data_IF_269235107826
#
_entry.id   IF_269235107826
#
_cell.length_a   1.000
_cell.length_b   1.000
_cell.length_c   1.000
_cell.angle_alpha   90.00
_cell.angle_beta   90.00
_cell.angle_gamma   90.00
#
_symmetry.space_group_name_H-M   'P 1'
#
loop_
_entity.id
_entity.type
_entity.pdbx_description
1 polymer ?
#
# COMPACT_ATOMS: atom_id res chain seq x y z
N UNK A 1 13.77 7.43 6.11
CA UNK A 1 13.43 8.34 4.87
C UNK A 1 13.93 6.60 3.43
N UNK A 2 12.86 7.06 2.92
CA UNK A 2 12.52 6.01 1.40
C UNK A 2 12.65 6.81 -0.02
N UNK A 3 14.17 6.83 -0.73
CA UNK A 3 14.53 7.12 -1.95
C UNK A 3 14.36 6.52 -2.94
N UNK A 4 13.30 6.67 -3.83
CA UNK A 4 13.48 6.08 -5.20
C UNK A 4 14.55 6.84 -6.40
N UNK A 5 15.56 6.43 -6.89
CA UNK A 5 16.68 7.52 -7.86
C UNK A 5 15.98 6.69 -9.16
N UNK A 6 15.32 7.41 -10.11
CA UNK A 6 15.46 7.14 -11.72
C UNK A 6 15.03 5.36 -11.89
N UNK A 7 13.81 5.01 -11.02
CA UNK A 7 13.94 3.61 -10.88
C UNK A 7 13.03 3.63 -12.60
N UNK A 8 13.85 2.66 -13.03
CA UNK A 8 12.94 1.95 -14.62
C UNK A 8 13.14 0.23 -14.40
N UNK A 9 11.48 0.03 -14.82
CA UNK A 9 10.89 -1.44 -14.94
C UNK A 9 10.93 -2.22 -16.43
N UNK A 10 11.55 -2.56 -17.37
CA UNK A 10 10.76 -3.61 -18.32
C UNK A 10 10.09 -4.57 -18.12
N UNK A 11 9.75 -5.43 -18.50
CA UNK A 11 9.02 -7.09 -18.59
C UNK A 11 9.59 -6.83 -20.41
N UNK A 12 10.18 -7.65 -20.94
CA UNK A 12 10.34 -8.18 -22.14
C UNK A 12 10.85 -6.38 -22.50
N UNK A 13 9.25 -6.39 -23.59
CA UNK A 13 9.83 -5.13 -24.36
C UNK A 13 8.37 -4.18 -23.82
N UNK A 14 7.55 -4.64 -22.65
CA UNK A 14 6.65 -3.87 -22.17
C UNK A 14 7.76 -2.98 -20.86
N UNK A 15 7.45 -2.08 -21.79
CA UNK A 15 7.92 -0.88 -20.30
C UNK A 15 7.24 -0.28 -19.08
N UNK A 16 7.13 -0.83 -18.26
CA UNK A 16 6.24 -0.50 -17.03
C UNK A 16 6.59 0.52 -16.13
N UNK A 17 7.47 0.24 -15.58
CA UNK A 17 8.33 2.06 -15.02
C UNK A 17 9.08 2.84 -15.64
N UNK A 18 9.03 4.03 -15.85
CA UNK A 18 10.24 5.10 -16.53
C UNK A 18 10.60 5.96 -15.82
N UNK A 19 12.05 5.96 -15.30
CA UNK A 19 12.81 7.11 -14.16
C UNK A 19 11.79 7.28 -13.54
N UNK A 20 11.08 5.93 -12.63
CA UNK A 20 10.80 6.92 -11.30
C UNK A 20 11.51 7.21 -10.19
N UNK A 21 11.50 8.76 -9.62
CA UNK A 21 12.19 8.98 -8.62
C UNK A 21 10.93 9.74 -8.12
N UNK A 22 11.29 9.60 -6.40
CA UNK A 22 10.34 10.03 -5.24
C UNK A 22 11.12 9.81 -3.92
N UNK A 23 11.09 10.87 -3.00
CA UNK A 23 11.24 10.92 -1.48
C UNK A 23 10.29 10.91 -0.75
N UNK A 24 9.98 10.11 0.17
CA UNK A 24 9.19 9.29 0.86
C UNK A 24 9.86 9.81 2.45
N UNK A 25 9.36 10.83 3.49
CA UNK A 25 9.41 10.71 4.92
C UNK A 25 8.02 10.59 5.23
N UNK A 26 8.08 10.60 6.60
CA UNK A 26 6.84 9.74 7.78
C UNK A 26 5.77 10.83 7.40
N UNK A 27 4.39 9.97 6.99
CA UNK A 27 3.40 10.04 6.61
C UNK A 27 2.96 9.24 5.83
N UNK A 28 0.97 9.69 5.34
CA UNK A 28 0.50 8.80 4.75
C UNK A 28 0.78 9.24 2.81
N UNK A 29 1.16 8.46 2.46
CA UNK A 29 1.22 8.67 0.88
C UNK A 29 0.09 7.96 -0.09
N UNK A 30 -0.72 8.38 -1.06
CA UNK A 30 -1.69 8.03 -1.18
C UNK A 30 -1.20 7.99 -3.33
N UNK A 31 -0.63 6.45 -3.62
CA UNK A 31 -0.70 6.44 -4.90
C UNK A 31 -1.81 6.11 -5.90
N UNK A 32 -1.97 7.02 -6.64
CA UNK A 32 -3.25 7.26 -7.58
C UNK A 32 -2.88 6.59 -8.99
N UNK A 33 -3.44 6.29 -10.18
CA UNK A 33 -3.67 6.19 -11.51
C UNK A 33 -4.21 4.91 -11.66
N UNK A 34 -4.53 4.70 -12.77
CA UNK A 34 -5.17 3.68 -13.79
C UNK A 34 -4.96 2.48 -13.67
N UNK A 35 -5.65 1.36 -14.20
CA UNK A 35 -5.08 -0.23 -14.62
C UNK A 35 -3.87 -0.43 -15.13
N UNK A 36 -2.87 -0.67 -14.91
CA UNK A 36 -1.95 -0.51 -15.72
C UNK A 36 -0.48 0.42 -15.48
N UNK A 37 -1.36 1.55 -14.90
CA UNK A 37 -0.15 2.68 -14.15
C UNK A 37 1.03 2.73 -14.06
N UNK A 38 1.41 0.84 -13.44
CA UNK A 38 3.09 0.82 -12.79
C UNK A 38 2.58 0.60 -11.36
N UNK A 39 1.62 0.90 -10.40
CA UNK A 39 1.54 0.98 -8.91
C UNK A 39 1.96 -0.04 -8.45
N UNK A 40 1.63 -1.55 -8.91
CA UNK A 40 1.89 -2.43 -8.61
C UNK A 40 3.54 -3.08 -8.22
N UNK A 41 3.42 -2.67 -9.28
CA UNK A 41 4.70 -2.61 -10.18
C UNK A 41 5.60 -1.83 -9.27
N UNK A 42 6.20 -0.82 -9.00
CA UNK A 42 6.22 0.53 -8.05
C UNK A 42 6.22 0.03 -6.58
N UNK A 43 5.16 -1.04 -6.38
CA UNK A 43 5.10 -1.25 -4.76
C UNK A 43 6.13 -2.78 -4.66
N UNK A 44 5.70 -3.75 -5.46
CA UNK A 44 6.96 -4.34 -5.59
C UNK A 44 8.24 -4.46 -5.60
N UNK A 45 8.86 -3.57 -6.51
CA UNK A 45 10.02 -2.89 -6.25
C UNK A 45 10.70 -2.07 -4.47
N UNK A 46 9.80 -1.24 -4.29
CA UNK A 46 9.78 -0.80 -2.86
C UNK A 46 9.89 -1.48 -1.81
N UNK A 47 9.15 -2.65 -2.07
CA UNK A 47 8.93 -3.47 -0.93
C UNK A 47 10.01 -4.91 -1.34
N UNK A 48 10.96 -4.82 -2.04
CA UNK A 48 12.42 -5.49 -2.32
C UNK A 48 11.83 -6.81 -2.99
N UNK A 49 10.40 -7.00 -3.75
CA UNK A 49 10.09 -8.42 -3.87
C UNK A 49 10.23 -8.23 -5.19
N UNK A 50 10.64 -7.21 -6.05
CA UNK A 50 10.85 -7.17 -7.65
C UNK A 50 12.14 -6.39 -7.69
N UNK A 51 13.16 -6.38 -8.38
CA UNK A 51 14.24 -5.76 -8.62
C UNK A 51 13.93 -4.60 -10.06
N UNK A 52 14.26 -3.51 -10.06
CA UNK A 52 14.25 -2.59 -11.13
C UNK A 52 15.18 -3.06 -11.90
N UNK A 53 14.94 -2.58 -13.41
CA UNK A 53 16.08 -3.09 -14.72
C UNK A 53 17.25 -1.90 -14.48
N UNK A 54 16.76 -0.38 -13.87
CA UNK A 54 17.61 0.06 -13.61
C UNK A 54 17.39 1.17 -12.54
N UNK A 55 17.95 2.13 -12.01
CA UNK A 55 17.97 2.48 -10.68
C UNK A 55 18.13 1.91 -9.11
N UNK A 56 17.92 3.18 -7.93
CA UNK A 56 18.34 2.23 -6.78
C UNK A 56 17.05 3.09 -5.89
N UNK A 57 16.45 1.68 -5.11
CA UNK A 57 15.58 2.23 -3.68
C UNK A 57 16.66 1.90 -2.62
N UNK A 58 16.42 3.31 -2.09
CA UNK A 58 17.43 3.41 -1.05
C UNK A 58 16.84 4.10 0.42
N UNK A 59 17.01 2.99 1.44
CA UNK A 59 16.68 3.28 2.90
C UNK A 59 17.67 3.79 3.70
N UNK A 60 17.22 5.39 4.37
CA UNK A 60 18.36 5.90 4.91
C UNK A 60 19.47 5.82 4.63
N UNK A 61 19.80 5.60 2.91
CA UNK A 61 20.99 6.24 1.87
C UNK A 61 21.12 4.69 1.70
N UNK A 62 21.06 3.71 2.23
CA UNK A 62 21.67 2.52 2.06
C UNK A 62 20.11 1.80 0.95
N UNK A 63 20.86 0.96 -0.29
CA UNK A 63 20.44 0.24 -1.12
C UNK A 63 19.11 -0.91 -0.53
N UNK A 64 17.90 -1.24 -0.66
CA UNK A 64 16.67 -2.07 -0.27
C UNK A 64 17.58 -3.69 -0.35
N UNK A 65 18.00 -3.58 -1.87
CA UNK A 65 18.39 -4.78 -2.20
C UNK A 65 19.73 -5.72 -1.42
N UNK A 66 20.37 -4.62 -1.02
CA UNK A 66 21.53 -4.98 -0.34
C UNK A 66 21.94 -5.18 1.52
N UNK A 67 20.78 -4.89 1.95
CA UNK A 67 20.08 -5.00 3.33
C UNK A 67 19.55 -6.02 3.55
N UNK A 68 18.86 -6.69 2.51
CA UNK A 68 18.22 -8.30 2.82
C UNK A 68 17.38 -8.33 3.78
N UNK A 69 17.55 -9.18 4.87
CA UNK A 69 16.82 -9.70 6.03
C UNK A 69 16.61 -8.08 7.13
N UNK A 70 17.55 -7.07 6.82
CA UNK A 70 17.70 -6.11 7.86
C UNK A 70 16.41 -4.90 6.94
N UNK A 71 16.08 -5.06 6.06
CA UNK A 71 15.53 -3.95 5.78
C UNK A 71 13.79 -5.09 5.65
N UNK A 72 13.89 -5.98 5.34
CA UNK A 72 12.27 -6.67 5.88
C UNK A 72 12.08 -6.59 6.79
N UNK A 73 12.56 -6.28 7.65
CA UNK A 73 12.21 -6.50 9.43
C UNK A 73 11.71 -4.92 9.71
N UNK A 74 12.13 -3.79 8.58
CA UNK A 74 11.63 -2.48 8.68
C UNK A 74 10.05 -2.37 7.62
N UNK A 75 10.27 -3.44 7.42
CA UNK A 75 8.85 -3.59 6.12
C UNK A 75 7.88 -4.34 6.41
N UNK A 76 6.41 -3.94 6.23
CA UNK A 76 5.10 -4.38 6.54
C UNK A 76 4.70 -4.34 4.93
N UNK A 77 3.81 -5.08 4.61
CA UNK A 77 3.30 -5.42 3.37
C UNK A 77 1.96 -6.09 3.21
N UNK A 78 0.79 -5.51 2.75
CA UNK A 78 -0.80 -6.13 2.61
C UNK A 78 -0.74 -5.94 0.78
N UNK A 79 -0.40 -7.18 0.09
CA UNK A 79 -0.48 -7.31 -0.86
C UNK A 79 -2.43 -7.21 -1.83
N UNK A 80 -2.53 -6.51 -2.56
CA UNK A 80 -4.02 -6.66 -3.33
C UNK A 80 -4.49 -7.86 -2.97
N UNK A 81 -3.93 -9.24 -3.78
CA UNK A 81 -4.26 -10.43 -3.84
C UNK A 81 -3.11 -11.77 -2.52
N UNK A 82 -3.47 -11.98 -1.17
CA UNK A 82 -3.35 -12.87 -1.04
C UNK A 82 -4.37 -14.25 -0.68
N UNK A 83 -3.54 -15.25 -0.81
CA UNK A 83 -4.21 -16.66 -0.32
C UNK A 83 -4.12 -16.54 0.91
N UNK A 84 -4.86 -16.10 1.71
CA UNK A 84 -5.24 -16.48 2.97
C UNK A 84 -5.30 -18.14 3.60
N UNK A 85 -4.48 -18.47 4.37
CA UNK A 85 -4.99 -20.35 4.61
C UNK A 85 -6.32 -20.11 5.33
N UNK A 86 -7.37 -20.64 4.65
CA UNK A 86 -8.61 -20.72 5.37
C UNK A 86 -9.28 -21.54 6.10
N UNK A 87 -8.31 -22.53 6.81
CA UNK A 87 -8.05 -23.40 7.36
C UNK A 87 -7.69 -22.74 9.06
N UNK A 88 -6.59 -21.72 8.83
CA UNK A 88 -5.88 -21.11 10.41
C UNK A 88 -6.80 -20.33 10.44
N UNK A 89 -6.76 -20.26 11.97
CA UNK A 89 -7.36 -19.16 12.60
C UNK A 89 -6.41 -17.71 12.34
N UNK A 90 -7.44 -16.87 12.78
CA UNK A 90 -6.74 -15.09 12.81
C UNK A 90 -5.55 -15.05 13.51
N UNK A 91 -5.57 -15.45 14.88
CA UNK A 91 -4.13 -16.09 15.76
C UNK A 91 -3.07 -16.77 15.36
N UNK A 92 -3.88 -17.80 14.49
CA UNK A 92 -2.48 -19.19 14.06
C UNK A 92 -1.79 -18.35 12.72
N UNK A 93 -2.52 -17.32 12.10
CA UNK A 93 -1.93 -17.10 11.21
C UNK A 93 -1.46 -15.85 10.95
N UNK A 94 -1.44 -15.21 12.58
CA UNK A 94 -0.47 -14.21 12.91
C UNK A 94 0.65 -14.02 13.29
N UNK A 95 0.60 -15.50 14.46
CA UNK A 95 1.63 -16.27 14.89
C UNK A 95 2.89 -16.82 13.94
N UNK A 96 2.03 -17.46 13.06
CA UNK A 96 3.14 -17.96 11.63
C UNK A 96 3.83 -16.50 11.03
N UNK A 97 3.17 -15.48 10.68
CA UNK A 97 3.68 -14.44 10.12
C UNK A 97 4.50 -13.77 11.04
N UNK A 98 3.99 -13.69 12.53
CA UNK A 98 5.46 -12.82 13.69
C UNK A 98 6.49 -13.76 13.77
N UNK A 99 6.32 -15.26 13.51
CA UNK A 99 7.76 -15.86 13.31
C UNK A 99 8.50 -15.92 12.01
N UNK A 100 7.74 -15.74 10.70
CA UNK A 100 8.71 -15.53 9.40
C UNK A 100 9.42 -14.22 9.99
N UNK A 101 8.54 -13.00 10.31
CA UNK A 101 9.29 -11.70 11.06
C UNK A 101 10.54 -11.63 11.54
N UNK A 102 10.61 -12.87 12.65
CA UNK A 102 11.41 -13.10 13.39
C UNK A 102 11.76 -12.68 14.74
N UNK A 103 10.24 -12.58 15.05
CA UNK A 103 9.80 -11.91 16.01
C UNK A 103 9.88 -12.73 17.45
N UNK A 104 10.77 -11.99 18.60
CA UNK A 104 11.03 -13.01 19.60
C UNK A 104 9.65 -13.61 20.28
N UNK A 105 9.97 -14.92 20.39
CA UNK A 105 8.69 -16.16 20.91
C UNK A 105 8.14 -15.35 22.26
N UNK A 106 8.77 -14.89 23.14
CA UNK A 106 8.81 -14.00 24.18
C UNK A 106 7.53 -12.60 24.09
N UNK A 107 7.50 -11.64 22.82
CA UNK A 107 7.07 -11.28 22.25
C UNK A 107 5.88 -11.18 21.57
N UNK A 108 6.15 -12.74 21.15
CA UNK A 108 4.68 -12.74 19.89
C UNK A 108 3.35 -12.51 20.29
N UNK A 109 3.38 -13.20 21.62
CA UNK A 109 1.45 -12.70 22.18
C UNK A 109 0.93 -11.82 22.39
N UNK A 110 2.04 -11.09 23.19
CA UNK A 110 1.63 -9.28 23.00
C UNK A 110 1.39 -8.80 21.58
N UNK A 111 2.16 -8.62 21.00
CA UNK A 111 2.07 -8.51 19.44
C UNK A 111 1.13 -8.61 18.75
N UNK A 112 0.71 -9.81 18.74
CA UNK A 112 -0.44 -10.41 18.16
C UNK A 112 -1.79 -10.34 18.57
N UNK A 113 -2.13 -10.16 19.89
CA UNK A 113 -3.08 -9.21 20.37
C UNK A 113 -3.13 -7.82 20.44
N UNK A 114 -1.92 -6.90 19.98
CA UNK A 114 -2.29 -5.57 19.99
C UNK A 114 -2.66 -5.27 18.60
N UNK A 115 -2.18 -5.92 17.31
CA UNK A 115 -2.22 -6.21 16.10
C UNK A 115 -4.17 -6.28 15.95
N UNK A 116 -4.22 -7.17 16.71
CA UNK A 116 -5.80 -7.35 16.50
C UNK A 116 -7.05 -6.59 17.16
N UNK A 117 -6.19 -6.20 18.17
CA UNK A 117 -7.21 -4.87 18.67
C UNK A 117 -7.52 -4.04 17.85
N UNK A 118 -6.13 -3.48 17.36
CA UNK A 118 -6.25 -2.47 16.48
C UNK A 118 -6.78 -2.73 14.95
N UNK A 119 -7.48 -3.54 14.46
CA UNK A 119 -8.32 -3.96 13.66
C UNK A 119 -9.56 -4.39 13.61
N UNK A 120 -9.67 -4.65 15.10
CA UNK A 120 -11.21 -4.83 15.67
C UNK A 120 -11.53 -6.27 15.56
N UNK A 121 -10.53 -7.11 15.56
CA UNK A 121 -10.39 -8.82 15.07
C UNK A 121 -10.12 -9.66 16.25
N UNK A 122 -10.31 -9.16 17.96
CA UNK A 122 -9.89 -9.94 18.88
C UNK A 122 -10.86 -10.47 19.14
N UNK A 123 -12.47 -10.64 19.00
CA UNK A 123 -13.32 -11.42 19.20
C UNK A 123 -13.64 -12.39 18.25
N UNK A 124 -12.99 -12.30 17.14
CA UNK A 124 -13.09 -13.18 16.68
C UNK A 124 -11.71 -14.32 15.76
N UNK A 125 -10.67 -13.73 16.54
CA UNK A 125 -9.60 -14.47 16.81
C UNK A 125 -9.02 -16.01 16.28
N UNK A 126 -9.95 -16.64 17.03
CA UNK A 126 -9.98 -17.98 17.19
C UNK A 126 -10.66 -18.64 16.09
N UNK A 127 -11.67 -17.73 15.26
CA UNK A 127 -12.34 -18.04 14.18
C UNK A 127 -11.26 -18.63 13.07
N UNK A 128 -11.63 -19.61 12.14
CA UNK A 128 -11.39 -20.26 11.00
C UNK A 128 -10.81 -18.91 9.93
N UNK A 129 -10.37 -18.56 9.01
CA UNK A 129 -9.94 -17.26 8.54
C UNK A 129 -11.06 -17.70 6.95
N UNK A 130 -11.38 -18.74 6.90
CA UNK A 130 -12.31 -19.28 5.76
C UNK A 130 -13.64 -18.70 6.05
N UNK A 131 -14.16 -18.14 7.29
CA UNK A 131 -15.29 -17.76 7.81
C UNK A 131 -15.31 -16.18 7.99
N UNK A 132 -14.24 -15.66 7.84
CA UNK A 132 -14.10 -13.78 7.88
C UNK A 132 -14.88 -13.31 6.38
N UNK A 133 -15.89 -12.59 7.21
CA UNK A 133 -16.27 -11.13 6.08
C UNK A 133 -14.73 -10.90 4.95
N UNK A 134 -15.39 -10.33 3.36
CA UNK A 134 -14.12 -9.56 3.27
C UNK A 134 -13.07 -8.32 3.76
N UNK A 135 -14.06 -7.74 4.30
CA UNK A 135 -13.67 -6.74 5.14
C UNK A 135 -12.95 -7.25 6.43
N UNK A 136 -13.11 -8.74 6.94
CA UNK A 136 -12.82 -9.14 7.77
C UNK A 136 -11.21 -9.73 7.31
N UNK A 137 -11.32 -9.87 6.54
CA UNK A 137 -10.02 -10.93 5.29
C UNK A 137 -8.88 -9.76 5.23
N UNK A 138 -9.42 -8.58 4.68
CA UNK A 138 -8.66 -7.42 4.54
C UNK A 138 -7.96 -7.02 5.75
N UNK A 139 -8.90 -6.66 6.75
CA UNK A 139 -8.05 -6.21 8.12
C UNK A 139 -7.11 -7.10 8.91
N UNK A 140 -7.29 -8.58 8.56
CA UNK A 140 -6.54 -9.51 8.85
C UNK A 140 -5.17 -8.90 8.18
N UNK A 141 -5.04 -8.62 7.01
CA UNK A 141 -3.96 -8.28 6.68
C UNK A 141 -3.40 -7.29 6.38
N UNK A 142 -3.85 -6.26 6.48
CA UNK A 142 -3.62 -4.84 7.62
C UNK A 142 -2.93 -5.44 9.18
N UNK A 143 -3.42 -6.26 9.87
CA UNK A 143 -2.69 -6.70 10.57
C UNK A 143 -1.56 -7.20 10.96
N UNK A 144 -1.50 -8.11 9.97
CA UNK A 144 -0.17 -8.52 9.48
C UNK A 144 1.11 -7.72 8.90
N UNK A 145 0.58 -6.54 8.25
CA UNK A 145 1.43 -5.48 7.44
C UNK A 145 1.96 -4.60 8.75
N UNK A 146 1.05 -4.91 9.98
CA UNK A 146 1.70 -3.91 10.93
C UNK A 146 2.30 -4.73 12.03
N UNK A 147 2.48 -6.07 11.96
CA UNK A 147 3.19 -7.01 13.10
C UNK A 147 4.27 -6.52 13.19
N UNK A 148 5.45 -6.69 14.37
CA UNK A 148 6.50 -6.12 14.39
C UNK A 148 6.84 -4.41 14.14
N UNK A 149 5.73 -3.88 14.30
CA UNK A 149 5.68 -2.41 14.50
C UNK A 149 6.63 -1.66 13.41
N UNK A 150 6.42 -1.89 12.12
CA UNK A 150 7.36 -1.88 10.77
C UNK A 150 7.38 -0.12 10.95
N UNK A 151 8.68 0.53 10.56
CA UNK A 151 8.96 1.56 9.51
C UNK A 151 7.92 2.05 8.48
N UNK A 152 8.18 0.86 7.45
CA UNK A 152 7.48 1.11 5.96
C UNK A 152 6.36 0.21 6.23
N UNK A 153 5.22 1.16 6.06
CA UNK A 153 3.89 -0.06 5.74
C UNK A 153 3.58 0.57 4.12
N UNK A 154 3.15 -0.67 3.11
CA UNK A 154 2.65 -0.68 2.38
C UNK A 154 1.23 -1.18 1.86
N UNK A 155 0.59 -0.93 1.15
CA UNK A 155 -1.19 -1.49 0.97
C UNK A 155 -1.38 -1.19 0.09
N UNK A 156 -1.49 -2.19 -0.57
CA UNK A 156 -2.02 -2.32 -2.20
C UNK A 156 -3.57 -3.07 -2.21
N UNK A 157 -4.16 -1.37 -2.63
CA UNK A 157 -5.70 -1.97 -2.53
C UNK A 157 -6.72 -2.34 -1.52
N UNK A 158 -6.27 -1.63 0.14
CA UNK A 158 -6.59 -2.47 1.06
C UNK A 158 -7.78 -1.76 1.52
N UNK A 159 -8.79 -1.21 0.67
CA UNK A 159 -10.34 -1.04 1.21
C UNK A 159 -11.16 -1.68 -0.93
N UNK A 160 -10.10 -2.22 -1.54
CA UNK A 160 -10.80 -3.14 -2.66
C UNK A 160 -12.43 -4.31 -2.39
N UNK A 161 -12.92 -3.81 -2.73
CA UNK A 161 -14.70 -4.85 -2.37
C UNK A 161 -14.89 -4.74 -1.59
N UNK A 162 -14.61 -3.61 -0.59
CA UNK A 162 -15.50 -3.59 0.58
C UNK A 162 -16.73 -2.08 0.49
N UNK A 163 -17.18 -2.40 1.45
CA UNK A 163 -18.65 -1.58 1.57
C UNK A 163 -17.88 -0.67 2.63
N UNK A 164 -18.99 0.57 1.91
CA UNK A 164 -18.56 2.11 2.43
C UNK A 164 -18.60 2.60 4.40
N UNK A 165 -18.82 1.14 4.98
CA UNK A 165 -18.82 1.23 6.69
C UNK A 165 -17.25 0.28 6.50
N UNK A 166 -16.84 -0.90 6.15
CA UNK A 166 -15.69 -1.38 6.16
C UNK A 166 -14.49 -0.37 5.79
N UNK A 167 -14.58 0.73 4.57
CA UNK A 167 -13.87 1.26 4.07
C UNK A 167 -13.53 2.11 5.10
N UNK A 168 -14.40 3.34 5.63
CA UNK A 168 -14.11 4.10 6.70
C UNK A 168 -13.21 3.60 8.05
N UNK A 169 -13.42 2.42 8.31
CA UNK A 169 -12.42 1.75 9.55
C UNK A 169 -11.14 1.28 9.08
N UNK A 170 -10.91 0.99 7.84
CA UNK A 170 -9.51 0.74 7.28
C UNK A 170 -8.86 2.05 7.29
N UNK A 171 -9.64 3.11 6.71
CA UNK A 171 -9.07 4.26 6.62
C UNK A 171 -8.50 5.06 8.00
N UNK A 172 -9.42 4.73 9.15
CA UNK A 172 -9.36 5.20 10.73
C UNK A 172 -8.09 4.11 11.02
N UNK A 173 -8.16 2.79 10.83
CA UNK A 173 -6.90 2.57 11.04
C UNK A 173 -5.49 2.73 10.37
N UNK A 174 -5.60 3.19 9.33
CA UNK A 174 -4.52 3.53 8.47
C UNK A 174 -3.91 4.53 8.93
N UNK A 175 -4.70 5.66 9.76
CA UNK A 175 -4.68 7.12 10.16
C UNK A 175 -3.83 6.67 11.72
N UNK A 176 -4.48 5.55 12.60
CA UNK A 176 -4.37 5.67 13.49
C UNK A 176 -2.67 5.14 13.60
N UNK A 177 -2.17 4.38 12.56
CA UNK A 177 -0.70 3.64 12.51
C UNK A 177 0.30 4.70 11.97
N UNK A 178 -0.08 5.79 11.44
CA UNK A 178 0.72 6.68 10.51
C UNK A 178 2.07 6.94 11.80
N UNK A 179 1.78 7.91 12.65
CA UNK A 179 2.91 8.14 13.93
C UNK A 179 3.98 8.24 12.75
N UNK A 180 4.99 7.72 13.16
CA UNK A 180 6.59 8.09 13.00
C UNK A 180 6.77 7.34 11.68
N UNK A 181 6.04 6.85 10.96
CA UNK A 181 5.75 5.83 9.74
C UNK A 181 5.59 6.43 8.40
N UNK A 182 6.26 5.67 7.26
CA UNK A 182 6.31 6.07 6.09
C UNK A 182 4.95 4.92 6.03
N UNK A 183 4.02 5.19 5.06
CA UNK A 183 2.51 4.27 4.73
C UNK A 183 2.55 4.44 3.54
N UNK A 184 2.07 3.66 2.61
CA UNK A 184 2.23 4.01 0.77
C UNK A 184 0.82 3.26 0.92
N UNK A 185 0.09 3.92 0.58
CA UNK A 185 -1.09 3.02 0.07
C UNK A 185 -1.49 3.33 -1.15
N UNK A 186 -2.06 2.50 -2.02
CA UNK A 186 -2.54 2.81 -3.25
C UNK A 186 -3.85 2.09 -3.88
N UNK A 187 -4.95 2.93 -4.56
CA UNK A 187 -6.08 2.84 -4.75
C UNK A 187 -6.64 3.11 -5.86
N UNK A 188 -7.83 3.22 -6.36
CA UNK A 188 -7.93 3.80 -7.47
C UNK A 188 -9.63 4.72 -6.81
N UNK A 189 -9.83 4.37 -5.69
CA UNK A 189 -10.86 5.06 -5.20
C UNK A 189 -10.46 6.39 -4.13
N UNK A 190 -10.15 7.53 -5.48
CA UNK A 190 -9.98 8.76 -4.38
C UNK A 190 -10.11 9.14 -2.81
N UNK A 191 -11.86 8.98 -2.85
CA UNK A 191 -12.48 9.68 -1.34
C UNK A 191 -11.50 8.15 -0.41
N UNK A 192 -10.79 7.17 -0.53
CA UNK A 192 -10.29 6.13 0.72
C UNK A 192 -9.36 6.94 0.85
N UNK A 193 -8.31 7.54 0.20
CA UNK A 193 -7.09 8.44 0.47
C UNK A 193 -7.24 10.01 0.57
N UNK A 194 -7.72 10.48 0.25
CA UNK A 194 -8.20 12.08 0.05
C UNK A 194 -8.02 12.38 1.35
N UNK A 195 -8.71 12.30 2.34
CA UNK A 195 -8.58 12.81 3.47
C UNK A 195 -7.96 12.06 4.66
N UNK A 196 -7.03 11.12 4.39
CA UNK A 196 -6.12 10.58 5.30
C UNK A 196 -4.55 10.99 4.81
N UNK A 197 -4.58 11.19 3.33
CA UNK A 197 -2.80 10.98 3.14
C UNK A 197 -2.23 12.67 3.22
N UNK A 198 -1.06 12.65 3.48
CA UNK A 198 0.11 13.87 3.47
C UNK A 198 0.35 14.00 2.08
N UNK A 199 0.41 13.54 0.84
CA UNK A 199 0.42 13.94 -0.34
C UNK A 199 0.16 12.74 -0.87
N UNK A 200 -0.16 13.25 -2.23
CA UNK A 200 -0.62 12.23 -3.51
C UNK A 200 0.34 12.19 -4.42
N UNK A 201 0.60 10.70 -5.03
CA UNK A 201 1.49 10.48 -6.39
C UNK A 201 0.51 10.14 -7.07
N UNK A 202 0.76 10.87 -8.29
CA UNK A 202 -0.25 10.55 -9.41
C UNK A 202 0.63 9.83 -10.75
N UNK A 203 0.22 8.26 -10.86
CA UNK A 203 1.60 7.82 -11.66
C UNK A 203 0.14 7.39 -12.87
N UNK A 204 1.19 7.67 -14.10
CA UNK A 204 0.51 7.03 -15.85
C UNK A 204 1.46 7.23 -16.43
N UNK A 205 1.21 5.88 -17.06
CA UNK A 205 2.10 5.06 -17.87
C UNK A 205 3.57 4.84 -17.43
N UNK A 206 3.60 4.35 -16.07
CA UNK A 206 5.06 4.19 -15.81
C UNK A 206 5.97 5.15 -15.20
N UNK A 207 5.05 6.43 -15.51
CA UNK A 207 5.56 8.17 -14.62
C UNK A 207 4.60 8.76 -13.52
N UNK A 208 5.89 9.45 -12.86
CA UNK A 208 4.78 10.21 -11.59
C UNK A 208 4.56 11.53 -12.27
N UNK A 209 3.67 11.62 -12.98
CA UNK A 209 2.74 12.73 -13.02
C UNK A 209 2.33 14.12 -12.84
N UNK A 210 2.73 14.25 -11.40
CA UNK A 210 2.23 15.28 -10.16
C UNK A 210 2.43 14.47 -8.71
N UNK A 211 3.11 15.09 -7.70
CA UNK A 211 3.33 14.43 -6.50
C UNK A 211 3.17 16.05 -5.59
N UNK A 212 2.13 15.93 -4.76
CA UNK A 212 1.85 16.77 -3.73
C UNK A 212 1.05 17.10 -3.14
N UNK A 213 0.44 17.95 -1.60
CA UNK A 213 -0.61 18.11 -1.40
C UNK A 213 -1.96 18.13 -2.07
N UNK A 214 -3.27 17.22 -1.55
CA UNK A 214 -4.54 17.45 -2.06
C UNK A 214 -4.30 18.98 -2.23
N UNK A 215 -4.57 20.05 -1.71
CA UNK A 215 -4.52 21.48 -2.21
C UNK A 215 -3.98 22.06 -2.55
N UNK A 216 -2.66 21.39 -2.58
CA UNK A 216 -1.82 21.94 -3.84
C UNK A 216 -2.11 21.13 -5.35
N UNK A 217 -2.14 20.15 -5.62
CA UNK A 217 -2.92 19.71 -6.42
C UNK A 217 -4.26 19.96 -6.92
N UNK A 218 -4.88 20.39 -6.18
CA UNK A 218 -6.14 20.73 -6.77
C UNK A 218 -6.32 22.67 -7.18
N UNK A 219 -4.95 23.27 -6.71
CA UNK A 219 -4.66 24.56 -7.38
C UNK A 219 -4.22 23.92 -8.65
N UNK A 220 -2.71 23.57 -8.89
CA UNK A 220 -2.47 22.99 -9.87
C UNK A 220 -2.82 22.62 -11.03
N UNK A 221 -3.84 22.30 -10.87
CA UNK A 221 -5.08 21.24 -12.11
C UNK A 221 -6.40 22.43 -12.56
N UNK A 222 -6.35 23.74 -12.10
CA UNK A 222 -7.41 24.71 -12.66
C UNK A 222 -8.61 24.90 -11.26
N UNK A 223 -7.72 25.30 -9.86
CA UNK A 223 -8.49 25.04 -8.75
C UNK A 223 -9.81 24.55 -8.55
N UNK A 224 -9.47 23.32 -8.84
CA UNK A 224 -11.02 22.10 -8.61
C UNK A 224 -11.03 22.13 -7.17
N UNK A 225 -12.28 21.55 -6.71
CA UNK A 225 -12.58 21.28 -5.96
C UNK A 225 -12.27 20.33 -4.24
N UNK A 226 -11.56 19.31 -5.24
CA UNK A 226 -11.39 18.10 -4.75
C UNK A 226 -10.37 17.00 -5.57
N UNK A 227 -9.75 16.06 -5.17
CA UNK A 227 -8.72 14.69 -5.42
C UNK A 227 -9.52 14.68 -6.74
N UNK A 228 -10.73 13.99 -6.69
CA UNK A 228 -11.35 13.44 -7.78
C UNK A 228 -11.50 14.08 -8.89
N UNK A 229 -11.97 15.90 -9.03
CA UNK A 229 -11.54 16.64 -9.95
C UNK A 229 -9.83 16.26 -10.60
N UNK A 230 -9.26 16.41 -9.79
CA UNK A 230 -7.46 16.24 -10.35
C UNK A 230 -7.84 15.08 -11.11
N UNK A 231 -8.24 14.05 -10.74
CA UNK A 231 -7.84 12.91 -11.18
C UNK A 231 -8.63 12.46 -12.29
N UNK A 232 -10.21 13.22 -12.48
CA UNK A 232 -10.70 13.50 -13.76
C UNK A 232 -9.88 13.64 -14.44
N UNK A 233 -9.27 15.10 -14.75
CA UNK A 233 -8.67 15.89 -15.44
C UNK A 233 -7.34 15.18 -15.88
N UNK A 234 -6.55 14.43 -15.21
CA UNK A 234 -5.47 13.85 -15.53
C UNK A 234 -5.21 12.45 -15.91
N UNK A 235 -6.40 11.58 -15.31
CA UNK A 235 -6.84 9.89 -16.32
C UNK A 235 -7.60 10.27 -16.91
N UNK A 236 -8.96 11.11 -17.20
CA UNK A 236 -10.62 10.86 -17.64
C UNK A 236 -10.36 10.57 -19.07
N UNK A 237 -9.16 10.89 -19.49
CA UNK A 237 -9.81 10.77 -21.19
C UNK A 237 -9.08 9.27 -21.91
N UNK A 238 -8.93 8.16 -20.73
CA UNK A 238 -8.33 7.23 -21.00
C UNK A 238 -9.77 5.76 -20.75
N UNK A 239 -10.71 6.25 -19.73
CA UNK A 239 -11.72 5.73 -19.46
C UNK A 239 -12.88 5.60 -20.89
N UNK A 240 -12.94 6.41 -21.57
CA UNK A 240 -13.29 6.39 -23.11
C UNK A 240 -12.73 5.71 -23.97
N UNK A 241 -11.60 5.70 -24.15
CA UNK A 241 -11.63 4.38 -25.19
C UNK A 241 -11.49 3.02 -24.80
N UNK A 242 -11.46 2.41 -23.45
CA UNK A 242 -11.73 1.31 -23.10
C UNK A 242 -13.28 0.41 -23.18
N UNK A 243 -13.94 1.17 -23.28
CA UNK A 243 -15.42 0.99 -23.71
C UNK A 243 -15.87 1.17 -25.04
N UNK A 244 -15.16 0.82 -25.69
CA UNK A 244 -15.47 0.50 -27.54
C UNK A 244 -14.94 -0.57 -28.24
N UNK A 245 -14.57 -1.95 -27.76
CA UNK A 245 -13.99 -3.48 -28.16
C UNK A 245 -15.42 -4.38 -27.67
N UNK A 246 -16.33 -4.47 -27.43
CA UNK A 246 -17.43 -5.79 -27.43
C UNK A 246 -18.22 -5.29 -28.37
N UNK A 247 -18.22 -5.48 -29.93
CA UNK A 247 -19.30 -6.04 -30.91
C UNK A 247 -18.73 -7.69 -31.16
#
# INVERSE_FOLDING_TARGET
MLELQNITKHYGTKLALDHVSLTLKNGIYGLLGPNGAGKSTLMNIITGNLKPTSGRVLWDGKNVFDCGAAYRSLLGYAPQQQGLYDTFTGIRFLSYMATLKGIPKKEQKGEIWRVLDYVNLTEKAYRPIGTYSGGMKQRILVAQAILGDPHLVVLDEPTAGLDPKERVRIRENIRNISGDKIILVSTHVVSDIESIAKEIILLREGKIVDHDTVPSLCRKHGDVQNLEQVYLQVFGEEEIHDGSHTI
#
